data_IF_241117817833
#
_entry.id   IF_241117817833
#
_cell.length_a   1.000
_cell.length_b   1.000
_cell.length_c   1.000
_cell.angle_alpha   90.00
_cell.angle_beta   90.00
_cell.angle_gamma   90.00
#
_symmetry.space_group_name_H-M   'P 1'
#
loop_
_entity.id
_entity.type
_entity.pdbx_description
1 polymer ?
#
# COMPACT_ATOMS: atom_id res chain seq x y z
N UNK A 1 3.46 -16.56 -33.14
CA UNK A 1 4.83 -15.02 -32.63
C UNK A 1 3.40 -13.93 -33.11
N UNK A 2 2.16 -13.84 -32.70
CA UNK A 2 1.04 -12.74 -33.80
C UNK A 2 -0.14 -12.53 -32.22
N UNK A 3 0.39 -12.89 -31.28
CA UNK A 3 -1.24 -12.58 -30.70
C UNK A 3 -0.46 -11.50 -29.32
N UNK A 4 0.68 -10.78 -29.36
CA UNK A 4 1.16 -10.37 -27.84
C UNK A 4 0.87 -8.71 -28.52
N UNK A 5 0.55 -8.40 -29.75
CA UNK A 5 0.46 -6.78 -30.19
C UNK A 5 -1.13 -6.03 -29.73
N UNK A 6 -2.09 -6.75 -29.72
CA UNK A 6 -3.49 -6.30 -29.62
C UNK A 6 -3.87 -6.06 -28.18
N UNK A 7 -3.61 -7.02 -26.78
CA UNK A 7 -3.69 -6.55 -25.58
C UNK A 7 -2.73 -5.06 -25.23
N UNK A 8 -1.64 -4.68 -25.98
CA UNK A 8 -1.22 -3.66 -25.39
C UNK A 8 -1.80 -2.32 -25.90
N UNK A 9 -2.16 -2.54 -27.03
CA UNK A 9 -3.29 -1.67 -27.29
C UNK A 9 -4.07 -0.61 -26.73
N UNK A 10 -4.86 -2.03 -25.95
CA UNK A 10 -6.22 -1.75 -25.70
C UNK A 10 -5.79 -1.48 -23.85
N UNK A 11 -4.61 -1.68 -23.59
CA UNK A 11 -4.26 -0.84 -22.03
C UNK A 11 -3.68 0.28 -22.03
N UNK A 12 -3.45 0.47 -22.96
CA UNK A 12 -3.11 2.31 -23.37
C UNK A 12 -3.83 3.30 -23.70
N UNK A 13 -5.24 2.82 -24.27
CA UNK A 13 -6.36 3.62 -24.51
C UNK A 13 -7.60 3.59 -23.31
N UNK A 14 -7.23 2.38 -22.90
CA UNK A 14 -8.23 2.65 -21.54
C UNK A 14 -7.79 3.74 -20.45
N UNK A 15 -6.62 3.53 -20.22
CA UNK A 15 -5.79 4.55 -19.18
C UNK A 15 -5.67 6.15 -19.40
N UNK A 16 -6.01 6.72 -20.92
CA UNK A 16 -6.27 7.94 -21.61
C UNK A 16 -7.88 8.60 -21.34
N UNK A 17 -8.67 7.39 -21.09
CA UNK A 17 -10.15 7.67 -21.13
C UNK A 17 -11.00 7.81 -20.32
N UNK A 18 -10.26 7.10 -18.41
CA UNK A 18 -10.87 7.36 -17.36
C UNK A 18 -10.22 8.42 -16.76
N UNK A 19 -9.61 8.94 -17.61
CA UNK A 19 -8.59 10.30 -16.66
C UNK A 19 -9.21 11.81 -17.00
N UNK A 20 -10.07 12.16 -18.40
CA UNK A 20 -10.41 12.60 -18.92
C UNK A 20 -12.35 13.55 -18.48
N UNK A 21 -12.61 12.22 -18.03
CA UNK A 21 -14.13 12.64 -17.43
C UNK A 21 -14.58 12.61 -16.38
N UNK A 22 -13.33 12.47 -14.97
CA UNK A 22 -13.78 13.16 -13.80
C UNK A 22 -12.96 14.57 -13.97
N UNK A 23 -12.56 15.23 -14.75
CA UNK A 23 -12.46 16.99 -14.70
C UNK A 23 -13.58 18.03 -15.14
N UNK A 24 -14.89 17.53 -15.06
CA UNK A 24 -15.79 17.67 -15.92
C UNK A 24 -17.42 17.84 -15.18
N UNK A 25 -17.12 18.46 -13.49
CA UNK A 25 -18.25 18.37 -13.40
C UNK A 25 -18.12 19.18 -11.97
N UNK A 26 -17.94 20.17 -11.71
CA UNK A 26 -18.04 21.29 -10.21
C UNK A 26 -19.20 22.58 -11.07
N UNK A 27 -20.04 22.76 -10.64
CA UNK A 27 -21.09 23.41 -11.49
C UNK A 27 -20.21 24.58 -10.56
N UNK A 28 -20.31 26.18 -11.33
CA UNK A 28 -20.16 27.18 -11.42
C UNK A 28 -21.57 27.89 -10.54
N UNK A 29 -21.24 28.43 -9.32
CA UNK A 29 -22.02 28.98 -8.55
C UNK A 29 -21.19 30.66 -8.42
N UNK A 30 -21.50 31.27 -9.06
CA UNK A 30 -20.96 32.62 -9.39
C UNK A 30 -21.72 33.49 -7.27
N UNK A 31 -20.40 33.87 -7.28
CA UNK A 31 -20.86 34.94 -5.42
C UNK A 31 -21.07 36.24 -6.61
N UNK A 32 -22.70 37.45 -5.61
CA UNK A 32 -22.10 38.45 -5.95
C UNK A 32 -21.05 39.37 -5.57
N UNK A 33 -20.73 40.39 -6.22
CA UNK A 33 -20.10 41.80 -6.23
C UNK A 33 -20.99 42.57 -4.92
N UNK A 34 -20.02 42.72 -3.29
CA UNK A 34 -19.57 44.19 -3.14
C UNK A 34 -19.33 44.33 -2.66
N UNK A 35 -18.55 45.71 -2.17
CA UNK A 35 -17.45 46.44 -1.77
C UNK A 35 -17.67 46.86 -0.09
N UNK A 36 -16.17 46.87 -0.07
CA UNK A 36 -15.77 47.75 1.52
C UNK A 36 -16.34 47.37 2.79
N UNK A 37 -15.31 46.97 4.01
CA UNK A 37 -14.92 48.22 4.97
C UNK A 37 -14.07 47.16 5.81
N UNK A 38 -12.22 47.91 6.01
CA UNK A 38 -11.38 47.65 6.83
C UNK A 38 -12.35 47.55 8.42
N UNK A 39 -11.53 46.34 9.08
CA UNK A 39 -11.85 46.54 10.54
C UNK A 39 -10.86 45.17 11.13
N UNK A 40 -10.01 45.59 11.89
CA UNK A 40 -9.39 44.90 12.81
C UNK A 40 -9.95 43.65 13.22
N UNK A 41 -9.72 42.23 12.88
CA UNK A 41 -10.77 41.42 14.12
C UNK A 41 -9.69 40.12 14.22
N UNK A 42 -8.83 39.86 15.71
CA UNK A 42 -8.34 39.14 16.18
C UNK A 42 -8.76 37.79 16.11
N UNK A 43 -7.42 36.80 15.50
CA UNK A 43 -8.01 35.74 15.11
C UNK A 43 -8.32 34.70 15.92
N UNK A 44 -9.64 34.48 15.87
CA UNK A 44 -10.72 33.21 16.59
C UNK A 44 -10.10 32.53 16.50
N UNK A 45 -9.18 31.81 17.35
CA UNK A 45 -9.02 30.10 17.55
C UNK A 45 -9.96 29.64 17.14
N UNK A 46 -10.48 29.40 15.61
CA UNK A 46 -11.52 28.15 14.97
C UNK A 46 -10.71 26.52 15.60
N UNK A 47 -11.77 26.23 16.33
CA UNK A 47 -11.73 25.14 16.76
C UNK A 47 -10.68 23.94 16.00
N UNK A 48 -9.90 23.15 15.96
CA UNK A 48 -8.90 22.18 15.17
C UNK A 48 -10.38 21.54 14.50
N UNK A 49 -10.07 21.74 12.94
CA UNK A 49 -11.10 21.38 11.82
C UNK A 49 -10.32 19.90 11.90
N UNK A 50 -11.85 18.97 12.10
CA UNK A 50 -11.31 16.91 12.04
C UNK A 50 -10.75 16.94 11.39
N UNK A 51 -10.65 17.30 9.55
CA UNK A 51 -10.11 16.84 8.88
C UNK A 51 -9.69 18.08 8.10
N UNK A 52 -8.31 18.35 7.48
CA UNK A 52 -8.12 19.39 6.11
C UNK A 52 -8.56 18.63 5.02
N UNK A 53 -9.60 19.49 4.63
CA UNK A 53 -10.41 18.86 3.12
C UNK A 53 -10.13 18.80 1.73
N UNK A 54 -8.70 19.56 2.04
CA UNK A 54 -7.93 20.01 0.76
C UNK A 54 -5.98 19.63 0.61
N UNK A 55 -5.75 18.77 0.19
CA UNK A 55 -4.62 18.72 -0.02
C UNK A 55 -4.20 19.67 -1.19
N UNK A 56 -3.06 20.74 -0.97
CA UNK A 56 -2.60 21.18 -2.28
C UNK A 56 -1.26 20.01 -2.51
N UNK A 57 -1.84 20.02 -3.87
CA UNK A 57 -0.49 18.93 -5.19
C UNK A 57 0.94 19.64 -4.46
N UNK A 58 1.23 21.01 -4.11
CA UNK A 58 2.14 21.61 -4.37
C UNK A 58 3.16 21.48 -2.62
N UNK A 59 2.06 20.93 -1.92
CA UNK A 59 2.15 21.16 -0.46
C UNK A 59 2.67 19.53 0.15
N UNK A 60 3.43 19.13 1.10
CA UNK A 60 3.33 17.80 1.49
C UNK A 60 2.11 17.63 2.22
N UNK A 61 1.69 16.30 2.63
CA UNK A 61 0.34 15.93 3.00
C UNK A 61 0.90 16.10 4.41
N UNK A 62 -0.87 16.59 4.83
CA UNK A 62 -1.04 17.21 6.33
C UNK A 62 -1.15 15.98 6.94
N UNK A 63 -0.16 16.19 8.33
CA UNK A 63 -0.05 15.24 9.13
C UNK A 63 -1.16 15.44 10.54
N UNK A 64 -1.48 14.09 11.20
CA UNK A 64 -2.29 14.54 12.66
C UNK A 64 -1.41 15.00 13.47
N UNK A 65 -1.80 16.14 14.78
CA UNK A 65 -1.32 16.94 15.72
C UNK A 65 -1.57 15.39 16.85
N UNK A 66 -0.37 15.44 17.81
CA UNK A 66 -0.61 14.32 19.07
C UNK A 66 -1.70 14.72 19.70
N UNK A 67 -2.36 15.52 19.71
CA UNK A 67 -3.83 16.03 20.38
C UNK A 67 -5.22 15.38 19.65
N UNK A 68 -4.88 15.47 18.28
CA UNK A 68 -5.64 15.01 17.11
C UNK A 68 -5.79 12.95 17.27
N UNK A 69 -4.26 12.98 17.25
CA UNK A 69 -4.25 10.87 17.19
C UNK A 69 -4.97 10.41 18.53
N UNK A 70 -4.21 11.07 19.80
CA UNK A 70 -5.14 10.20 20.81
C UNK A 70 -6.53 9.95 21.04
N UNK A 71 -6.84 11.33 20.63
CA UNK A 71 -8.17 11.22 20.91
C UNK A 71 -9.03 11.23 19.66
N UNK A 72 -9.19 10.76 18.55
CA UNK A 72 -9.32 10.43 17.14
C UNK A 72 -9.52 8.42 17.10
N UNK A 73 -8.18 8.57 17.65
CA UNK A 73 -7.81 7.24 17.20
C UNK A 73 -9.18 6.08 18.54
N UNK A 74 -8.73 6.73 19.47
CA UNK A 74 -9.58 5.90 20.81
C UNK A 74 -11.02 5.80 20.42
N UNK A 75 -11.74 7.02 19.69
CA UNK A 75 -13.19 7.09 18.64
C UNK A 75 -13.04 5.45 17.82
N UNK A 76 -12.60 5.85 17.02
CA UNK A 76 -12.03 5.16 16.08
C UNK A 76 -12.10 3.55 16.40
N UNK A 77 -11.23 3.01 17.22
CA UNK A 77 -11.22 1.87 17.57
C UNK A 77 -11.99 1.52 19.08
N UNK A 78 -12.73 2.36 19.36
CA UNK A 78 -13.89 1.55 20.16
C UNK A 78 -14.91 1.77 19.87
N UNK A 79 -15.45 2.25 17.99
CA UNK A 79 -16.43 2.13 17.64
C UNK A 79 -16.85 0.77 17.49
N UNK A 80 -18.31 0.39 17.22
CA UNK A 80 -18.41 -0.98 16.81
C UNK A 80 -18.46 -1.24 15.39
N UNK A 81 -17.61 -2.12 14.97
CA UNK A 81 -18.00 -2.31 12.99
C UNK A 81 -18.75 -2.60 12.60
N UNK A 82 -18.93 -1.50 11.79
CA UNK A 82 -20.19 -1.02 10.72
C UNK A 82 -20.79 -0.11 11.08
N UNK A 83 -20.35 0.22 11.81
CA UNK A 83 -20.91 1.83 12.37
C UNK A 83 -20.32 3.21 12.04
N UNK A 84 -19.33 3.12 11.26
CA UNK A 84 -18.23 4.26 10.63
C UNK A 84 -18.34 5.00 9.34
N UNK A 85 -18.85 3.89 8.68
CA UNK A 85 -19.80 3.76 7.30
C UNK A 85 -21.22 3.21 6.97
N UNK A 86 -21.96 3.26 6.60
CA UNK A 86 -23.35 2.62 6.68
C UNK A 86 -23.89 2.27 5.28
N UNK A 87 -24.10 1.43 5.57
CA UNK A 87 -25.31 0.80 4.12
C UNK A 87 -26.63 1.38 3.73
N UNK A 88 -26.88 2.25 2.47
CA UNK A 88 -27.95 2.63 2.30
C UNK A 88 -28.49 1.71 1.68
N UNK A 89 -29.89 0.94 2.51
CA UNK A 89 -31.04 0.35 2.05
C UNK A 89 -31.15 0.65 0.16
N UNK A 90 -31.45 1.78 0.11
CA UNK A 90 -31.68 2.21 -1.47
C UNK A 90 -30.70 2.50 -2.52
N UNK A 91 -29.26 1.73 -2.37
CA UNK A 91 -28.12 1.22 -2.90
C UNK A 91 -29.13 0.05 -3.82
N UNK A 92 -30.09 -0.67 -2.96
CA UNK A 92 -30.37 -1.88 -3.59
C UNK A 92 -30.69 -2.03 -4.94
N UNK A 93 -31.62 -0.54 -5.82
CA UNK A 93 -31.93 -0.18 -6.99
C UNK A 93 -30.83 0.05 -7.76
N UNK A 94 -29.55 -0.26 -7.72
CA UNK A 94 -28.32 0.14 -8.11
C UNK A 94 -28.37 -1.28 -9.25
N UNK A 95 -27.31 -0.95 -9.88
CA UNK A 95 -26.28 -2.35 -10.84
C UNK A 95 -25.36 -2.89 -10.17
N UNK A 96 -24.72 -3.87 -9.60
CA UNK A 96 -23.66 -4.30 -8.80
C UNK A 96 -22.89 -3.72 -8.92
N UNK A 97 -22.24 -3.41 -10.28
CA UNK A 97 -21.24 -2.22 -10.62
C UNK A 97 -20.96 -0.31 -10.30
N UNK A 98 -22.69 -0.07 -9.95
CA UNK A 98 -22.92 1.18 -9.39
C UNK A 98 -22.49 0.76 -8.03
N UNK A 99 -22.99 0.02 -7.27
CA UNK A 99 -23.38 0.08 -5.72
C UNK A 99 -22.14 -0.20 -5.64
N UNK A 100 -20.85 -0.75 -6.12
CA UNK A 100 -19.48 -1.32 -5.65
C UNK A 100 -18.97 0.29 -5.47
N UNK A 101 -19.12 1.05 -6.40
CA UNK A 101 -18.77 2.34 -6.78
C UNK A 101 -19.50 2.99 -5.61
N UNK A 102 -20.37 3.14 -5.15
CA UNK A 102 -21.31 3.89 -4.56
C UNK A 102 -20.51 3.09 -3.19
N UNK A 103 -20.07 2.35 -2.44
CA UNK A 103 -19.50 1.81 -1.14
C UNK A 103 -17.81 2.02 -1.13
N UNK A 104 -17.23 2.28 -2.18
CA UNK A 104 -16.17 2.94 -2.31
C UNK A 104 -15.96 4.55 -2.08
N UNK A 105 -17.41 5.02 -2.48
CA UNK A 105 -17.31 6.67 -2.86
C UNK A 105 -17.86 6.90 -1.13
N UNK A 106 -18.83 6.04 -0.42
CA UNK A 106 -19.07 6.04 1.08
C UNK A 106 -18.05 5.39 2.22
N UNK A 107 -16.71 5.18 1.72
CA UNK A 107 -15.59 4.60 2.11
C UNK A 107 -14.46 5.76 2.35
N UNK A 108 -14.61 6.75 1.21
CA UNK A 108 -13.70 7.55 0.85
C UNK A 108 -13.22 8.37 2.36
N UNK A 109 -14.04 9.46 3.29
CA UNK A 109 -14.11 9.91 3.86
C UNK A 109 -13.37 9.23 5.11
N UNK A 110 -13.88 8.00 5.75
CA UNK A 110 -13.27 7.56 6.66
C UNK A 110 -11.76 6.86 6.00
N UNK A 111 -11.39 6.49 5.10
CA UNK A 111 -9.72 6.36 4.03
C UNK A 111 -9.28 7.95 5.02
N UNK A 112 -9.49 8.85 4.19
CA UNK A 112 -8.93 9.97 4.02
C UNK A 112 -8.50 10.47 5.74
N UNK A 113 -9.08 9.98 6.36
CA UNK A 113 -9.27 10.06 7.74
C UNK A 113 -8.31 8.98 8.79
N UNK A 114 -8.53 7.94 8.49
CA UNK A 114 -7.85 7.36 9.16
C UNK A 114 -6.50 7.20 8.53
N UNK A 115 -5.96 7.99 7.27
CA UNK A 115 -4.19 8.09 6.52
C UNK A 115 -3.99 9.26 7.18
N UNK A 116 -4.88 10.08 7.28
CA UNK A 116 -4.68 11.41 8.10
C UNK A 116 -4.16 11.38 9.24
N UNK A 117 -4.54 9.79 10.00
CA UNK A 117 -3.87 9.56 11.26
C UNK A 117 -2.69 8.71 11.32
N UNK A 118 -2.84 7.59 10.41
CA UNK A 118 -1.29 7.28 9.78
C UNK A 118 0.19 8.11 9.22
N UNK A 119 -0.55 9.01 8.70
CA UNK A 119 0.80 9.82 8.24
C UNK A 119 1.39 10.67 9.76
N UNK A 120 0.52 11.00 10.65
CA UNK A 120 0.27 11.82 12.00
C UNK A 120 1.27 10.61 13.05
N UNK A 121 1.04 9.07 13.22
CA UNK A 121 2.11 8.31 13.68
C UNK A 121 3.36 8.31 12.82
N UNK A 122 2.85 7.93 11.60
CA UNK A 122 4.46 7.67 10.48
C UNK A 122 5.34 9.19 10.89
N UNK A 123 4.72 10.38 11.16
CA UNK A 123 5.52 11.55 11.12
C UNK A 123 6.66 11.43 12.36
N UNK A 124 6.28 10.61 13.30
CA UNK A 124 6.98 10.10 14.79
C UNK A 124 8.23 9.51 14.83
N UNK A 125 8.29 9.15 13.40
CA UNK A 125 9.44 8.22 13.42
C UNK A 125 10.27 8.65 12.81
N UNK A 126 11.29 8.95 12.88
CA UNK A 126 12.58 8.82 12.44
C UNK A 126 12.88 7.93 10.71
N UNK A 127 13.33 9.14 10.20
CA UNK A 127 13.35 8.03 8.24
C UNK A 127 12.22 8.02 7.71
N UNK A 128 10.98 7.83 8.61
CA UNK A 128 10.14 7.82 7.72
C UNK A 128 9.66 8.83 6.43
N UNK A 129 8.36 8.13 5.73
CA UNK A 129 8.09 9.17 4.53
C UNK A 129 7.26 10.26 4.96
N UNK A 130 6.68 10.21 6.01
CA UNK A 130 5.96 11.68 6.13
C UNK A 130 7.07 12.85 7.29
N UNK A 131 7.94 12.42 7.17
CA UNK A 131 8.71 12.90 8.21
C UNK A 131 8.53 14.30 8.94
N UNK A 132 8.25 15.20 9.90
CA UNK A 132 8.10 16.25 10.16
C UNK A 132 9.33 16.75 10.65
N UNK A 133 9.83 18.34 11.14
CA UNK A 133 11.05 18.57 11.74
C UNK A 133 10.56 18.16 13.41
N UNK A 134 9.73 17.36 14.26
CA UNK A 134 8.93 17.46 15.06
C UNK A 134 9.57 16.12 16.29
N UNK A 135 9.88 16.57 17.68
CA UNK A 135 10.14 15.14 18.31
C UNK A 135 9.73 13.35 17.84
N UNK A 136 11.08 12.91 18.13
CA UNK A 136 11.36 11.54 18.24
C UNK A 136 10.44 11.20 19.17
N UNK A 137 9.66 9.58 18.97
CA UNK A 137 8.50 9.03 19.72
C UNK A 137 9.85 8.19 20.23
N UNK A 138 9.61 8.08 21.41
CA UNK A 138 10.22 6.79 22.34
C UNK A 138 10.04 6.00 22.05
N UNK A 139 8.74 5.30 22.31
CA UNK A 139 7.76 3.91 21.77
C UNK A 139 7.83 3.90 20.16
N UNK A 140 8.96 3.18 19.41
CA UNK A 140 7.99 3.13 18.19
C UNK A 140 7.61 1.49 18.15
N UNK A 141 7.54 0.88 19.16
CA UNK A 141 6.58 -0.10 19.13
C UNK A 141 5.02 0.00 19.04
N UNK A 142 4.69 0.82 20.14
CA UNK A 142 3.57 1.13 20.50
C UNK A 142 2.89 1.85 19.46
N UNK A 143 3.60 2.70 18.71
CA UNK A 143 3.21 3.27 17.22
C UNK A 143 2.93 2.91 15.92
N UNK A 144 3.59 1.80 16.07
CA UNK A 144 3.70 0.39 14.76
C UNK A 144 2.13 -0.51 15.10
N UNK A 145 2.07 -0.48 16.54
CA UNK A 145 0.79 -1.28 16.71
C UNK A 145 -0.39 -0.81 16.82
N UNK A 146 -0.70 0.99 17.14
CA UNK A 146 -1.57 1.61 16.83
C UNK A 146 -2.12 2.23 15.25
N UNK A 147 -0.84 1.57 14.80
CA UNK A 147 -0.97 2.10 13.36
C UNK A 147 -1.58 0.70 12.28
N UNK A 148 -1.22 -0.20 12.88
CA UNK A 148 -1.94 -1.70 12.62
C UNK A 148 -3.19 -1.65 13.49
N UNK A 149 -3.37 -1.52 14.10
CA UNK A 149 -4.89 -1.66 14.63
C UNK A 149 -5.88 -0.33 14.14
N UNK A 150 -5.52 0.56 13.91
CA UNK A 150 -5.98 1.32 12.56
C UNK A 150 -6.28 0.74 11.13
N UNK A 151 -5.41 -0.08 10.76
CA UNK A 151 -5.84 -0.64 9.24
C UNK A 151 -6.44 -1.99 9.49
N UNK A 152 -6.81 -3.32 10.76
CA UNK A 152 -7.10 -4.04 11.14
C UNK A 152 -9.21 -3.61 11.03
N UNK A 153 -8.98 -2.04 11.82
CA UNK A 153 -10.29 -1.41 11.73
C UNK A 153 -10.96 -0.86 10.81
N UNK A 154 -10.45 -0.57 9.94
CA UNK A 154 -10.78 -0.37 8.53
C UNK A 154 -11.13 -1.58 7.63
N UNK A 155 -10.33 -2.74 7.40
CA UNK A 155 -10.96 -3.75 6.72
C UNK A 155 -12.08 -4.59 7.48
N UNK A 156 -11.91 -4.64 9.02
CA UNK A 156 -12.96 -5.16 9.27
C UNK A 156 -14.53 -4.29 9.00
N UNK A 157 -14.79 -3.16 9.08
CA UNK A 157 -15.42 -2.08 8.34
C UNK A 157 -16.16 -2.76 7.22
N UNK A 158 -15.23 -2.31 6.36
CA UNK A 158 -15.47 -3.11 5.00
C UNK A 158 -16.36 -4.40 5.00
N UNK A 159 -15.39 -5.14 6.02
CA UNK A 159 -16.41 -6.48 6.00
C UNK A 159 -18.23 -6.45 6.45
N UNK A 160 -18.14 -6.01 7.75
CA UNK A 160 -19.25 -5.43 8.08
C UNK A 160 -19.92 -4.92 7.02
N UNK A 161 -19.21 -3.83 6.06
CA UNK A 161 -20.13 -3.12 5.22
C UNK A 161 -21.40 -4.61 4.43
N UNK A 162 -20.32 -5.06 3.53
CA UNK A 162 -20.40 -6.42 2.80
C UNK A 162 -21.49 -7.61 3.35
N UNK A 163 -21.43 -7.71 4.98
CA UNK A 163 -22.24 -8.45 5.31
C UNK A 163 -23.50 -8.07 5.02
N UNK A 164 -23.54 -6.81 5.80
CA UNK A 164 -25.20 -5.88 6.00
C UNK A 164 -25.67 -5.75 4.71
N UNK A 165 -24.90 -5.14 3.41
CA UNK A 165 -25.53 -5.42 2.06
C UNK A 165 -26.22 -6.90 1.39
N UNK A 166 -25.10 -8.04 1.79
CA UNK A 166 -25.66 -9.16 1.78
C UNK A 166 -27.00 -9.44 2.58
N UNK A 167 -27.36 -9.26 3.92
CA UNK A 167 -28.26 -9.57 4.35
C UNK A 167 -29.72 -8.92 3.94
N UNK A 168 -29.28 -7.76 3.09
CA UNK A 168 -30.48 -6.81 3.06
C UNK A 168 -30.87 -7.45 1.87
N UNK A 169 -30.03 -8.21 0.39
CA UNK A 169 -29.95 -8.40 -0.22
C UNK A 169 -31.19 -9.77 -0.23
N UNK A 170 -29.93 -10.96 1.00
CA UNK A 170 -31.24 -11.75 1.43
C UNK A 170 -32.22 -11.48 1.92
N UNK A 171 -32.97 -10.82 2.10
CA UNK A 171 -34.16 -10.24 3.19
C UNK A 171 -35.22 -9.93 2.07
N UNK A 172 -34.39 -9.31 0.88
CA UNK A 172 -35.79 -8.96 -0.59
C UNK A 172 -35.98 -10.17 -1.06
N UNK A 173 -34.68 -10.93 -1.28
CA UNK A 173 -34.93 -12.13 -2.16
C UNK A 173 -36.15 -12.95 -1.57
N UNK A 174 -35.97 -13.08 -0.34
CA UNK A 174 -37.05 -13.71 0.46
C UNK A 174 -38.54 -13.21 0.42
N UNK A 175 -38.81 -12.11 0.62
CA UNK A 175 -39.84 -10.91 0.23
C UNK A 175 -40.67 -10.98 -1.21
N UNK A 176 -39.82 -11.06 -2.14
CA UNK A 176 -39.88 -11.78 -3.71
C UNK A 176 -40.75 -12.86 -4.21
N UNK A 177 -40.11 -13.74 -3.18
CA UNK A 177 -40.37 -15.23 -3.25
C UNK A 177 -41.77 -15.40 -2.61
N UNK A 178 -42.20 -14.99 -1.47
CA UNK A 178 -43.49 -14.88 -0.82
C UNK A 178 -44.34 -14.37 -1.28
N UNK A 179 -44.19 -13.36 -2.81
CA UNK A 179 -45.05 -12.57 -3.31
C UNK A 179 -45.71 -13.31 -4.77
N UNK A 180 -44.83 -14.13 -4.93
CA UNK A 180 -45.35 -14.97 -6.25
C UNK A 180 -45.63 -16.60 -6.12
N UNK A 181 -46.04 -17.11 -5.03
CA UNK A 181 -46.45 -18.66 -4.65
C UNK A 181 -47.91 -18.28 -3.24
N UNK A 182 -48.74 -18.42 -4.18
CA UNK A 182 -49.90 -18.81 -3.24
C UNK A 182 -49.74 -20.19 -2.52
N UNK A 183 -49.98 -20.56 -1.94
CA UNK A 183 -49.92 -22.00 -1.04
C UNK A 183 -48.91 -22.72 -1.91
N UNK A 184 -47.85 -22.87 -0.41
CA UNK A 184 -47.54 -23.98 -0.36
C UNK A 184 -46.40 -24.03 1.12
N UNK A 185 -46.83 -24.24 1.85
CA UNK A 185 -46.22 -24.21 3.28
C UNK A 185 -45.14 -25.97 3.34
N UNK A 186 -44.02 -25.22 3.14
CA UNK A 186 -42.87 -26.23 3.99
C UNK A 186 -41.74 -25.10 4.92
N UNK A 187 -41.62 -25.55 5.79
CA UNK A 187 -41.14 -25.17 7.17
C UNK A 187 -39.04 -25.36 6.99
N UNK A 188 -38.53 -24.05 7.04
CA UNK A 188 -37.14 -24.66 7.19
C UNK A 188 -36.95 -25.31 8.20
N UNK A 189 -35.96 -26.17 8.35
CA UNK A 189 -35.57 -26.75 9.57
C UNK A 189 -34.52 -25.90 9.84
N UNK A 190 -34.69 -26.02 10.79
CA UNK A 190 -33.00 -24.82 11.82
C UNK A 190 -31.85 -25.87 12.12
N UNK A 191 -30.95 -25.74 11.05
CA UNK A 191 -29.61 -26.60 11.53
C UNK A 191 -29.01 -26.28 12.37
N UNK A 192 -29.06 -25.91 13.60
CA UNK A 192 -28.38 -25.64 14.93
C UNK A 192 -26.97 -27.00 14.43
N UNK A 193 -26.09 -26.13 14.37
CA UNK A 193 -24.77 -27.29 14.22
C UNK A 193 -24.14 -26.27 15.27
N UNK A 194 -23.74 -26.50 16.62
CA UNK A 194 -22.26 -26.23 17.36
C UNK A 194 -21.88 -26.75 17.68
N UNK A 195 -20.30 -27.08 16.55
CA UNK A 195 -19.46 -27.94 17.11
C UNK A 195 -18.45 -26.97 16.56
N UNK A 196 -16.97 -27.35 17.86
CA UNK A 196 -16.17 -26.34 18.43
C UNK A 196 -14.27 -26.74 17.00
N UNK A 197 -13.58 -26.45 17.06
CA UNK A 197 -12.40 -26.38 16.98
C UNK A 197 -11.63 -26.12 15.83
N UNK A 198 -10.96 -24.92 15.01
CA UNK A 198 -10.30 -24.64 14.19
C UNK A 198 -10.93 -24.56 12.34
N UNK A 199 -12.03 -24.67 12.63
CA UNK A 199 -12.91 -24.39 11.08
C UNK A 199 -13.64 -23.37 10.88
N UNK A 200 -13.37 -22.22 11.98
CA UNK A 200 -13.69 -20.99 11.53
C UNK A 200 -13.34 -19.75 10.58
N UNK A 201 -11.97 -19.83 10.45
CA UNK A 201 -11.08 -19.29 9.17
C UNK A 201 -11.43 -19.57 7.68
N UNK A 202 -11.62 -20.74 7.39
CA UNK A 202 -11.78 -21.20 6.46
C UNK A 202 -13.52 -21.62 5.99
N UNK A 203 -14.45 -21.28 6.80
CA UNK A 203 -15.84 -20.97 6.56
C UNK A 203 -16.02 -19.62 6.02
N UNK A 204 -15.03 -19.10 6.93
CA UNK A 204 -15.30 -17.20 6.63
C UNK A 204 -14.36 -16.77 5.46
N UNK A 205 -13.45 -17.49 4.96
CA UNK A 205 -12.87 -17.19 4.12
C UNK A 205 -13.76 -17.66 2.59
N UNK A 206 -14.50 -19.27 3.12
CA UNK A 206 -14.85 -19.32 1.95
C UNK A 206 -16.37 -18.03 1.54
N UNK A 207 -17.08 -17.84 2.75
CA UNK A 207 -18.28 -17.12 2.94
C UNK A 207 -17.38 -15.70 2.31
N UNK A 208 -16.70 -14.71 2.65
CA UNK A 208 -15.98 -14.02 2.13
C UNK A 208 -15.85 -13.68 0.50
N UNK A 209 -15.38 -15.31 0.44
CA UNK A 209 -15.00 -15.37 -1.31
C UNK A 209 -16.65 -14.94 -1.95
N UNK A 210 -17.57 -15.96 -1.47
CA UNK A 210 -18.57 -16.00 -1.97
C UNK A 210 -19.47 -14.51 -2.33
N UNK A 211 -19.55 -14.20 -1.13
CA UNK A 211 -19.54 -12.23 -0.74
C UNK A 211 -19.13 -11.57 -1.50
N UNK A 212 -17.72 -11.52 -2.15
CA UNK A 212 -17.03 -11.54 -3.19
C UNK A 212 -17.26 -11.04 -4.78
N UNK A 213 -17.09 -12.39 -4.76
CA UNK A 213 -17.86 -12.52 -6.20
C UNK A 213 -19.26 -12.35 -6.30
N UNK A 214 -20.29 -12.29 -5.45
CA UNK A 214 -21.98 -11.62 -5.64
C UNK A 214 -21.91 -10.24 -5.64
N UNK A 215 -20.89 -9.44 -4.75
CA UNK A 215 -21.10 -8.25 -4.36
C UNK A 215 -20.00 -7.14 -4.81
N UNK A 216 -19.37 -7.86 -5.00
CA UNK A 216 -17.68 -6.92 -5.07
C UNK A 216 -16.98 -7.05 -3.77
N UNK A 217 -15.63 -6.59 -3.69
CA UNK A 217 -14.68 -6.43 -2.69
C UNK A 217 -15.13 -5.70 -1.65
N UNK A 218 -15.34 -5.69 -0.64
CA UNK A 218 -15.47 -5.00 0.73
C UNK A 218 -14.23 -3.73 0.73
N UNK A 219 -15.27 -2.33 0.42
CA UNK A 219 -14.02 -1.53 0.70
C UNK A 219 -13.16 -1.36 1.78
N UNK A 220 -12.41 -0.72 1.82
CA UNK A 220 -11.21 -0.90 3.19
C UNK A 220 -10.53 -0.17 2.81
N UNK A 221 -9.03 -0.40 3.48
CA UNK A 221 -7.89 0.61 3.33
C UNK A 221 -7.75 0.95 1.96
N UNK A 222 -6.64 1.61 1.89
CA UNK A 222 -6.24 2.43 0.44
C UNK A 222 -4.78 1.98 1.00
N UNK A 223 -4.20 1.48 -0.43
CA UNK A 223 -2.84 0.99 -0.68
C UNK A 223 -1.09 2.28 0.20
N UNK A 224 -2.07 3.30 0.41
CA UNK A 224 -1.50 4.76 1.34
C UNK A 224 -1.38 3.83 2.34
N UNK A 225 -2.38 3.38 3.27
CA UNK A 225 -2.26 2.92 4.45
C UNK A 225 -1.48 1.57 4.75
N UNK A 226 -1.37 0.92 4.18
CA UNK A 226 -0.28 -0.55 3.80
C UNK A 226 1.19 0.49 4.01
N UNK A 227 1.12 1.41 2.79
CA UNK A 227 2.57 1.73 2.86
C UNK A 227 3.55 2.48 3.67
N UNK A 228 2.30 3.14 4.40
CA UNK A 228 2.50 3.64 5.50
C UNK A 228 2.85 3.22 6.79
N UNK A 229 2.19 1.95 6.90
CA UNK A 229 2.39 0.94 8.03
C UNK A 229 4.15 0.08 8.26
N UNK A 230 4.02 -0.11 6.90
CA UNK A 230 5.19 -0.81 5.85
C UNK A 230 6.49 0.36 6.14
N UNK A 231 6.22 1.25 6.18
CA UNK A 231 7.69 1.69 5.97
C UNK A 231 7.71 2.41 7.51
N UNK A 232 6.80 2.90 8.47
CA UNK A 232 6.80 2.56 10.31
C UNK A 232 7.88 1.51 10.37
N UNK A 233 7.63 -0.28 10.02
CA UNK A 233 7.95 -1.14 10.53
C UNK A 233 9.55 -1.02 9.75
N UNK A 234 9.97 -0.44 8.17
CA UNK A 234 10.99 -0.67 7.92
C UNK A 234 12.10 0.38 8.78
N UNK A 235 12.01 1.56 8.89
CA UNK A 235 12.47 2.52 9.46
C UNK A 235 12.73 2.24 11.36
N UNK A 236 11.97 1.39 12.22
CA UNK A 236 11.95 1.15 13.24
C UNK A 236 13.34 -0.17 13.56
N UNK A 237 12.94 -0.95 12.70
CA UNK A 237 13.87 -2.40 13.11
C UNK A 237 15.11 -2.51 13.19
N UNK A 238 16.24 -1.60 12.74
CA UNK A 238 17.43 -1.20 13.05
C UNK A 238 17.57 -1.35 14.73
N UNK A 239 16.09 -0.17 15.70
CA UNK A 239 16.79 0.00 16.94
C UNK A 239 15.65 -1.26 17.44
N UNK A 240 15.20 -2.07 16.79
CA UNK A 240 13.95 -3.21 17.42
C UNK A 240 14.98 -4.45 18.79
N UNK A 241 14.19 -4.27 19.80
CA UNK A 241 14.30 -5.48 20.60
C UNK A 241 13.96 -6.58 19.67
N UNK A 242 13.13 -6.48 19.66
CA UNK A 242 12.81 -8.20 18.75
C UNK A 242 12.62 -8.02 16.89
N UNK A 243 13.53 -7.76 16.18
CA UNK A 243 13.55 -7.75 14.97
C UNK A 243 12.75 -8.96 14.19
N UNK A 244 12.74 -10.09 14.39
CA UNK A 244 11.78 -11.06 14.34
C UNK A 244 10.18 -10.61 14.20
N UNK A 245 10.14 -10.32 15.08
CA UNK A 245 8.48 -9.76 14.91
C UNK A 245 8.48 -8.79 13.92
N UNK A 246 9.19 -7.97 14.35
CA UNK A 246 8.65 -6.79 12.89
C UNK A 246 8.55 -7.24 11.39
N UNK A 247 9.75 -8.32 11.25
CA UNK A 247 10.13 -8.93 10.27
C UNK A 247 8.71 -9.75 9.79
N UNK A 248 7.89 -10.32 10.72
CA UNK A 248 6.38 -11.21 10.49
C UNK A 248 5.37 -10.41 10.49
N UNK A 249 5.65 -8.74 11.10
CA UNK A 249 4.49 -7.98 10.53
C UNK A 249 4.65 -7.58 9.74
N UNK A 250 6.01 -6.97 8.97
CA UNK A 250 5.75 -6.98 7.31
C UNK A 250 5.46 -7.47 6.39
N UNK A 251 5.51 -8.65 7.03
CA UNK A 251 5.45 -9.96 5.59
C UNK A 251 3.94 -9.55 6.02
N UNK A 252 3.25 -10.11 7.09
CA UNK A 252 2.21 -10.21 7.44
C UNK A 252 0.75 -8.70 6.53
N UNK A 253 1.65 -7.38 6.52
CA UNK A 253 0.92 -6.14 6.25
C UNK A 253 1.18 -6.37 5.12
N UNK A 254 2.12 -6.84 4.27
CA UNK A 254 2.34 -6.92 2.71
C UNK A 254 1.55 -7.86 1.93
N UNK A 255 1.18 -9.61 2.55
CA UNK A 255 0.41 -9.80 2.28
C UNK A 255 -1.11 -9.40 2.24
N UNK A 256 -1.66 -9.06 3.20
CA UNK A 256 -3.02 -8.45 3.83
C UNK A 256 -2.62 -7.34 2.43
N UNK A 257 -1.93 -6.86 2.32
CA UNK A 257 -2.49 -5.49 0.81
C UNK A 257 -2.47 -6.10 -0.66
N UNK A 258 -1.58 -7.44 -0.68
CA UNK A 258 -1.88 -8.39 -1.80
C UNK A 258 -3.36 -8.93 -2.07
N UNK A 259 -3.82 -9.37 -0.60
CA UNK A 259 -4.70 -10.18 -0.75
C UNK A 259 -5.97 -8.68 -0.93
N UNK A 260 -5.66 -7.32 -0.72
CA UNK A 260 -6.93 -6.82 -0.74
C UNK A 260 -7.00 -6.18 -2.58
N UNK A 261 -5.58 -6.58 -3.05
CA UNK A 261 -5.97 -6.02 -4.44
C UNK A 261 -6.49 -7.56 -5.18
N UNK A 262 -6.26 -8.82 -4.75
CA UNK A 262 -6.65 -9.46 -5.62
C UNK A 262 -8.19 -10.13 -5.13
N UNK A 263 -8.52 -9.35 -4.32
CA UNK A 263 -10.15 -9.36 -4.18
C UNK A 263 -11.10 -8.26 -4.73
N UNK A 264 -9.90 -7.14 -5.36
CA UNK A 264 -10.70 -6.08 -6.27
C UNK A 264 -10.12 -6.89 -7.56
N UNK A 265 -9.64 -7.43 -8.08
CA UNK A 265 -9.27 -8.23 -9.53
C UNK A 265 -10.31 -9.21 -9.73
N UNK A 266 -10.53 -10.08 -8.53
CA UNK A 266 -11.33 -11.53 -8.71
C UNK A 266 -12.70 -11.18 -8.49
N UNK A 267 -13.52 -9.41 -8.21
CA UNK A 267 -14.68 -8.82 -8.07
C UNK A 267 -14.78 -8.99 -9.58
N UNK A 268 -14.30 -8.80 -10.71
CA UNK A 268 -14.95 -8.52 -12.21
C UNK A 268 -15.34 -7.26 -12.67
N UNK A 269 -15.39 -7.05 -11.79
CA UNK A 269 -15.47 -5.11 -12.06
C UNK A 269 -14.24 -4.87 -13.33
N UNK A 270 -14.64 -4.26 -14.68
CA UNK A 270 -14.00 -3.60 -15.30
C UNK A 270 -13.32 -2.42 -15.09
N UNK A 271 -13.12 -1.96 -13.78
CA UNK A 271 -12.78 -1.01 -13.29
C UNK A 271 -11.81 -1.39 -12.02
N UNK A 272 -10.44 -1.75 -12.13
CA UNK A 272 -9.84 -1.95 -10.90
C UNK A 272 -9.33 -0.52 -9.70
N UNK A 273 -9.80 -0.84 -9.02
CA UNK A 273 -10.23 -0.08 -7.93
C UNK A 273 -8.79 0.93 -7.60
N UNK A 274 -8.10 1.85 -7.90
CA UNK A 274 -6.74 2.14 -8.11
C UNK A 274 -6.31 2.36 -6.36
N UNK A 275 -7.20 2.67 -5.51
CA UNK A 275 -6.58 2.57 -4.50
C UNK A 275 -6.27 1.42 -3.37
N UNK A 276 -6.34 0.30 -4.19
CA UNK A 276 -6.15 -1.00 -3.40
C UNK A 276 -4.55 -1.85 -4.20
N UNK A 277 -4.32 -1.04 -5.56
CA UNK A 277 -3.03 -1.03 -6.10
C UNK A 277 -2.19 -1.01 -5.60
N UNK A 278 -1.36 -2.22 -5.18
CA UNK A 278 0.03 -1.97 -4.40
C UNK A 278 1.15 -1.36 -5.54
N UNK A 279 1.71 -0.33 -4.27
CA UNK A 279 2.96 0.65 -5.31
C UNK A 279 3.78 -0.16 -5.18
N UNK A 280 5.22 0.50 -5.78
CA UNK A 280 6.87 0.03 -5.82
C UNK A 280 7.27 0.36 -4.20
N UNK A 281 6.44 1.44 -3.28
CA UNK A 281 6.52 1.45 -1.80
C UNK A 281 6.41 0.11 -1.30
N UNK A 282 4.82 -0.60 -1.61
CA UNK A 282 4.90 -1.39 -1.02
C UNK A 282 5.68 -2.41 -1.06
N UNK A 283 6.23 -3.08 -1.63
CA UNK A 283 7.43 -4.46 -1.77
C UNK A 283 8.62 -3.71 -1.15
N UNK A 284 8.82 -1.98 -1.81
CA UNK A 284 10.09 -1.84 -1.59
C UNK A 284 10.43 -1.37 0.17
N UNK A 285 9.29 -1.39 0.86
CA UNK A 285 9.47 -1.40 2.63
C UNK A 285 9.44 -2.93 2.73
N UNK A 286 9.20 -3.30 2.71
CA UNK A 286 9.49 -4.90 2.75
C UNK A 286 10.99 -5.44 2.48
N UNK A 287 11.80 -5.08 1.56
CA UNK A 287 12.88 -5.29 1.12
C UNK A 287 13.80 -3.97 2.13
N UNK A 288 12.96 -3.13 1.87
CA UNK A 288 13.95 -1.89 2.96
C UNK A 288 14.06 -2.52 5.01
N UNK A 289 13.25 -3.18 5.20
CA UNK A 289 12.91 -3.71 6.58
C UNK A 289 13.96 -5.03 6.79
N UNK A 290 14.10 -5.66 5.77
CA UNK A 290 15.70 -6.42 5.79
C UNK A 290 16.66 -5.94 6.12
N UNK A 291 16.66 -4.79 4.45
CA UNK A 291 18.13 -4.32 4.33
C UNK A 291 18.55 -3.41 5.86
N UNK A 292 17.59 -2.83 6.23
CA UNK A 292 17.91 -2.22 8.03
C UNK A 292 18.56 -2.92 8.71
N UNK A 293 18.75 -4.33 8.99
CA UNK A 293 18.77 -5.46 10.26
C UNK A 293 20.01 -4.88 10.41
N UNK A 294 20.25 -4.51 12.13
CA UNK A 294 21.52 -4.22 12.89
C UNK A 294 22.02 -5.70 12.78
N UNK A 295 22.08 -6.74 12.74
CA UNK A 295 22.66 -7.87 13.30
C UNK A 295 23.13 -8.01 11.64
N UNK A 296 24.62 -8.09 11.29
CA UNK A 296 25.19 -7.72 10.57
C UNK A 296 25.63 -9.61 9.65
N UNK A 297 24.26 -10.40 9.72
CA UNK A 297 24.21 -11.99 9.79
C UNK A 297 24.76 -12.38 11.07
N UNK A 298 25.09 -12.28 11.89
CA UNK A 298 25.53 -12.68 13.36
C UNK A 298 24.64 -13.44 14.04
N UNK A 299 23.23 -13.43 13.51
CA UNK A 299 22.27 -14.25 14.49
C UNK A 299 21.74 -15.30 13.15
N UNK A 300 21.64 -16.19 12.77
CA UNK A 300 21.37 -17.10 11.53
C UNK A 300 20.14 -16.77 11.36
N UNK A 301 19.02 -16.85 12.67
CA UNK A 301 17.26 -16.83 12.72
C UNK A 301 16.93 -15.64 12.06
N UNK A 302 17.43 -14.82 12.47
CA UNK A 302 17.14 -13.26 11.77
C UNK A 302 17.42 -13.11 10.86
N UNK A 303 18.77 -13.33 10.09
CA UNK A 303 19.56 -13.43 8.78
C UNK A 303 18.77 -14.02 7.79
N UNK A 304 18.13 -15.57 8.34
CA UNK A 304 17.61 -16.38 7.37
C UNK A 304 15.96 -15.68 7.00
N UNK A 305 15.33 -15.38 8.25
CA UNK A 305 13.98 -14.81 7.73
C UNK A 305 14.21 -13.47 7.20
N UNK A 306 14.76 -12.52 7.59
CA UNK A 306 15.19 -11.61 6.57
C UNK A 306 15.31 -11.70 5.40
N UNK A 307 15.99 -12.66 4.91
CA UNK A 307 16.73 -13.36 3.66
C UNK A 307 15.23 -13.58 2.72
N UNK A 308 14.25 -14.61 3.49
CA UNK A 308 13.49 -14.76 2.99
C UNK A 308 12.19 -13.45 2.75
N UNK A 309 11.90 -13.19 3.90
CA UNK A 309 10.83 -12.08 3.00
C UNK A 309 11.26 -10.60 2.58
N UNK A 310 12.55 -10.38 2.23
CA UNK A 310 13.25 -9.77 0.96
C UNK A 310 13.31 -10.42 -0.46
N UNK A 311 13.87 -11.47 -0.27
CA UNK A 311 13.49 -12.48 -2.16
C UNK A 311 11.78 -12.57 -1.97
N UNK A 312 11.22 -12.74 -1.29
CA UNK A 312 9.26 -13.21 -1.17
C UNK A 312 8.91 -11.70 -1.86
N UNK A 313 9.27 -10.59 -0.95
CA UNK A 313 9.01 -9.77 -2.15
C UNK A 313 9.38 -8.68 -3.04
N UNK A 314 10.87 -9.31 -3.34
CA UNK A 314 11.22 -8.91 -4.69
C UNK A 314 10.55 -9.90 -5.68
N UNK A 315 10.43 -11.22 -5.58
CA UNK A 315 9.85 -12.02 -6.69
C UNK A 315 8.27 -11.86 -6.63
N UNK A 316 7.78 -11.79 -5.56
CA UNK A 316 6.37 -11.19 -5.40
C UNK A 316 6.17 -9.71 -6.59
N UNK A 317 7.26 -8.80 -6.69
CA UNK A 317 7.19 -7.50 -7.18
C UNK A 317 8.05 -7.97 -8.72
N UNK A 318 8.57 -9.05 -8.93
CA UNK A 318 9.13 -9.88 -10.16
C UNK A 318 8.25 -9.99 -11.17
N UNK A 319 7.00 -10.53 -10.60
CA UNK A 319 5.75 -11.53 -11.31
C UNK A 319 4.41 -10.23 -11.24
N UNK A 320 4.40 -9.51 -10.25
CA UNK A 320 3.18 -8.12 -10.23
C UNK A 320 3.16 -7.55 -11.85
N UNK A 321 2.03 -7.98 -12.30
CA UNK A 321 1.85 -7.21 -13.62
C UNK A 321 1.20 -5.50 -14.11
N UNK A 322 1.70 -4.92 -12.58
CA UNK A 322 1.36 -3.43 -12.39
C UNK A 322 2.58 -2.73 -12.06
N UNK A 323 3.14 -3.67 -11.14
CA UNK A 323 4.41 -2.86 -9.93
C UNK A 323 5.36 -3.11 -10.79
N UNK A 324 6.10 -1.97 -11.24
CA UNK A 324 7.23 -1.86 -12.07
C UNK A 324 8.56 -1.78 -10.87
N UNK A 325 9.62 -2.52 -10.76
CA UNK A 325 10.98 -2.05 -10.39
C UNK A 325 11.84 -0.80 -10.21
N UNK A 326 12.29 0.00 -9.16
CA UNK A 326 13.02 0.86 -9.77
C UNK A 326 14.17 0.71 -9.04
N UNK A 327 15.41 2.07 -9.11
CA UNK A 327 15.89 1.75 -8.22
C UNK A 327 16.64 1.08 -6.89
N UNK A 328 15.90 2.18 -6.14
CA UNK A 328 15.79 1.51 -4.30
C UNK A 328 14.82 -0.06 -4.38
N UNK A 329 14.79 -0.42 -5.11
CA UNK A 329 14.66 -2.15 -5.05
C UNK A 329 15.80 -2.95 -5.06
N UNK A 330 16.68 -2.08 -6.12
CA UNK A 330 18.25 -3.20 -6.26
C UNK A 330 18.67 -2.42 -5.11
N UNK A 331 18.75 -1.15 -4.88
CA UNK A 331 19.54 -0.74 -3.57
C UNK A 331 19.26 -1.97 -1.92
N UNK A 332 18.21 -1.23 -1.69
CA UNK A 332 17.78 -2.46 -0.96
C UNK A 332 17.67 -3.98 -1.39
N UNK A 333 18.16 -4.59 -2.17
CA UNK A 333 18.68 -6.14 -2.16
C UNK A 333 19.94 -5.76 -1.98
N UNK A 334 20.45 -5.01 -2.55
CA UNK A 334 21.97 -4.99 -2.55
C UNK A 334 22.89 -4.62 -1.14
N UNK A 335 21.99 -4.03 -0.22
CA UNK A 335 22.55 -3.51 1.25
C UNK A 335 21.84 -4.91 1.98
N UNK A 336 20.53 -5.57 1.68
CA UNK A 336 20.90 -6.57 2.04
C UNK A 336 21.60 -7.92 1.83
N UNK A 337 22.07 -7.72 0.72
CA UNK A 337 23.12 -8.82 0.14
C UNK A 337 24.37 -8.54 1.29
N UNK A 338 24.54 -7.27 1.03
CA UNK A 338 25.71 -6.47 1.50
C UNK A 338 25.71 -7.36 3.48
N UNK A 339 24.80 -6.54 3.98
CA UNK A 339 24.58 -7.14 5.64
C UNK A 339 24.30 -8.91 6.14
N UNK A 340 23.67 -9.13 4.85
CA UNK A 340 23.38 -10.78 5.59
C UNK A 340 24.10 -11.75 4.66
N UNK A 341 25.14 -11.54 3.91
CA UNK A 341 25.29 -12.73 3.07
C UNK A 341 27.28 -13.02 3.86
N UNK A 342 27.45 -13.95 4.48
CA UNK A 342 29.11 -13.78 4.37
C UNK A 342 29.95 -13.33 2.86
N UNK A 343 30.77 -13.39 3.13
CA UNK A 343 31.95 -12.74 2.32
C UNK A 343 32.42 -13.65 1.04
N UNK A 344 32.01 -13.52 -0.08
CA UNK A 344 32.36 -14.80 -0.97
C UNK A 344 32.10 -14.64 -1.89
N UNK A 345 32.15 -15.57 -3.27
CA UNK A 345 31.70 -15.92 -4.29
C UNK A 345 30.45 -15.53 -4.34
N UNK A 346 29.13 -16.53 -4.09
CA UNK A 346 28.18 -16.33 -4.05
C UNK A 346 27.71 -14.75 -3.33
N UNK A 347 28.09 -14.11 -2.79
CA UNK A 347 27.83 -12.84 -2.73
C UNK A 347 28.09 -11.89 -3.61
N UNK A 348 29.52 -11.91 -4.62
CA UNK A 348 29.90 -11.60 -5.61
C UNK A 348 28.94 -11.86 -6.71
N UNK A 349 28.48 -13.01 -6.88
CA UNK A 349 27.62 -13.21 -7.80
C UNK A 349 25.73 -12.96 -8.01
N UNK A 350 25.74 -12.75 -6.57
CA UNK A 350 24.10 -12.05 -6.11
C UNK A 350 24.25 -10.15 -6.81
N UNK A 351 25.63 -9.38 -6.11
CA UNK A 351 25.73 -8.67 -6.22
C UNK A 351 25.39 -8.12 -7.78
N UNK A 352 26.58 -9.15 -8.84
CA UNK A 352 26.36 -8.94 -10.75
C UNK A 352 25.07 -8.88 -10.75
N UNK A 353 24.52 -10.18 -10.28
CA UNK A 353 23.45 -10.89 -10.61
C UNK A 353 22.22 -9.47 -10.43
N UNK A 354 21.79 -8.35 -9.32
CA UNK A 354 21.15 -7.36 -9.14
C UNK A 354 21.49 -6.15 -10.00
N UNK A 355 23.12 -6.25 -10.31
CA UNK A 355 23.41 -5.26 -11.30
C UNK A 355 22.83 -5.18 -12.39
N UNK A 356 23.19 -6.53 -13.17
CA UNK A 356 22.97 -6.70 -14.37
C UNK A 356 21.42 -6.66 -14.66
N UNK A 357 20.09 -7.21 -13.61
CA UNK A 357 19.19 -7.04 -13.59
C UNK A 357 18.74 -5.46 -13.25
N UNK A 358 19.14 -4.82 -12.93
CA UNK A 358 19.05 -3.55 -12.54
C UNK A 358 19.45 -2.30 -14.44
N UNK A 359 20.15 -2.95 -14.67
CA UNK A 359 20.57 -2.80 -16.12
C UNK A 359 19.15 -2.81 -17.19
N UNK A 360 19.37 -4.57 -16.93
CA UNK A 360 17.91 -4.84 -17.96
C UNK A 360 16.45 -3.95 -17.68
N UNK A 361 16.53 -3.62 -16.34
CA UNK A 361 15.46 -3.08 -16.08
C UNK A 361 15.42 -1.28 -16.21
N UNK A 362 16.40 -1.19 -16.71
CA UNK A 362 16.76 0.27 -17.03
C UNK A 362 16.52 1.65 -15.82
N UNK A 363 17.02 1.33 -14.62
CA UNK A 363 16.42 2.08 -13.38
C UNK A 363 18.18 2.23 -12.90
N UNK A 364 18.92 1.84 -13.67
CA UNK A 364 20.63 2.14 -12.75
C UNK A 364 20.28 4.58 -12.70
N UNK A 365 21.26 4.33 -11.40
CA UNK A 365 21.14 5.87 -11.23
C UNK A 365 22.60 5.87 -10.35
N UNK A 366 23.00 6.92 -9.58
CA UNK A 366 24.15 6.83 -9.25
C UNK A 366 24.33 6.66 -7.48
N UNK A 367 22.99 6.46 -6.75
CA UNK A 367 22.75 6.15 -5.59
C UNK A 367 23.30 4.40 -5.64
N UNK A 368 22.62 3.79 -6.67
CA UNK A 368 22.58 2.74 -6.85
C UNK A 368 24.14 2.14 -7.56
N UNK A 369 24.46 2.78 -7.98
CA UNK A 369 26.18 2.50 -8.54
C UNK A 369 27.06 2.70 -6.79
N UNK A 370 26.82 3.93 -6.23
CA UNK A 370 27.55 3.91 -4.84
C UNK A 370 27.06 2.95 -4.18
N UNK A 371 25.38 2.54 -4.13
CA UNK A 371 25.38 0.92 -3.02
C UNK A 371 26.38 0.06 -3.91
N UNK A 372 26.84 0.00 -4.90
CA UNK A 372 27.60 -1.58 -5.56
C UNK A 372 28.69 -1.16 -5.09
N UNK A 373 29.31 0.06 -5.13
CA UNK A 373 30.39 0.21 -4.53
C UNK A 373 30.88 -0.13 -3.37
N UNK A 374 29.80 -0.01 -2.25
CA UNK A 374 30.29 0.15 -1.26
C UNK A 374 30.04 -0.93 -0.89
N UNK A 375 29.23 -2.22 -1.26
CA UNK A 375 28.91 -3.15 -1.15
C UNK A 375 30.02 -4.07 -2.07
N UNK A 376 30.64 -3.72 -2.44
CA UNK A 376 31.53 -4.66 -3.88
C UNK A 376 33.14 -4.21 -2.87
N UNK A 377 33.27 -3.52 -2.10
CA UNK A 377 34.67 -3.05 -1.38
C UNK A 377 35.59 -4.05 -0.72
N UNK A 378 34.62 -5.47 -0.39
CA UNK A 378 35.57 -6.59 0.13
C UNK A 378 35.80 -7.57 -1.03
N UNK A 379 36.49 -8.30 -0.92
CA UNK A 379 37.12 -9.33 -1.83
C UNK A 379 35.86 -10.77 -1.82
N UNK A 380 35.23 -10.72 -3.23
CA UNK A 380 34.14 -11.86 -3.74
C UNK A 380 34.89 -12.90 -4.03
N UNK A 381 36.04 -12.72 -4.30
CA UNK A 381 36.24 -13.73 -4.90
C UNK A 381 37.15 -13.50 -6.93
N UNK A 382 38.17 -14.11 -7.50
CA UNK A 382 38.65 -13.56 -8.39
C UNK A 382 37.76 -13.03 -9.73
N UNK A 383 37.24 -13.57 -10.19
CA UNK A 383 35.85 -13.42 -10.90
C UNK A 383 35.21 -12.00 -10.89
N UNK A 384 34.30 -12.39 -9.60
CA UNK A 384 33.76 -10.97 -9.33
C UNK A 384 34.60 -9.63 -9.35
N UNK A 385 35.79 -9.50 -8.70
CA UNK A 385 36.72 -8.61 -8.68
C UNK A 385 37.16 -8.37 -9.61
N UNK A 386 37.05 -8.96 -10.47
CA UNK A 386 37.73 -8.81 -11.69
C UNK A 386 36.78 -8.01 -12.64
N UNK A 387 35.69 -8.90 -12.94
CA UNK A 387 34.39 -8.26 -13.45
C UNK A 387 34.15 -6.42 -12.66
N UNK A 388 34.21 -6.78 -11.49
CA UNK A 388 33.91 -5.02 -11.00
C UNK A 388 34.66 -4.17 -11.25
N UNK A 389 36.27 -4.83 -11.12
CA UNK A 389 37.30 -3.74 -11.60
C UNK A 389 36.82 -3.39 -12.54
N UNK A 390 36.83 -4.16 -13.91
CA UNK A 390 36.60 -4.04 -15.30
C UNK A 390 35.63 -3.05 -15.74
N UNK A 391 33.90 -3.62 -15.18
CA UNK A 391 33.03 -2.35 -14.68
C UNK A 391 33.21 -1.32 -14.85
N UNK A 392 33.44 -0.81 -13.23
CA UNK A 392 33.58 0.46 -13.12
C UNK A 392 34.50 1.30 -13.70
N UNK A 393 35.83 0.80 -14.35
CA UNK A 393 36.37 1.78 -15.75
C UNK A 393 35.96 1.99 -16.47
N UNK A 394 34.94 1.07 -16.88
CA UNK A 394 33.78 1.70 -17.75
C UNK A 394 32.58 2.71 -17.51
N UNK A 395 32.33 2.60 -16.27
CA UNK A 395 31.50 3.88 -16.29
C UNK A 395 31.71 5.35 -15.68
N UNK A 396 33.59 5.18 -15.62
CA UNK A 396 33.96 6.28 -15.26
C UNK A 396 34.25 7.30 -16.53
N UNK A 397 33.74 8.59 -17.02
CA UNK A 397 33.95 9.53 -17.74
C UNK A 397 33.67 9.85 -19.21
N UNK A 398 32.15 9.98 -19.42
CA UNK A 398 32.42 10.66 -20.88
C UNK A 398 30.88 10.85 -21.51
N UNK A 399 29.66 10.48 -20.92
CA UNK A 399 28.80 11.68 -21.56
C UNK A 399 27.61 11.46 -20.27
N UNK A 400 27.18 13.00 -20.26
CA UNK A 400 26.30 13.73 -19.40
C UNK A 400 26.24 13.68 -17.99
N UNK A 401 27.25 13.09 -17.21
CA UNK A 401 27.56 13.75 -15.51
C UNK A 401 27.17 11.71 -15.56
N UNK A 402 28.16 10.96 -15.77
CA UNK A 402 28.17 9.72 -15.36
C UNK A 402 27.73 8.02 -16.71
N UNK A 403 27.85 9.07 -17.77
CA UNK A 403 27.70 7.84 -18.72
C UNK A 403 26.35 6.72 -19.22
N UNK A 404 25.31 7.58 -18.57
CA UNK A 404 24.22 6.32 -18.62
C UNK A 404 24.11 6.88 -20.54
N UNK A 405 24.13 5.50 -20.87
CA UNK A 405 23.09 5.54 -22.41
C UNK A 405 21.97 6.92 -22.54
N UNK A 406 22.50 7.63 -23.22
CA UNK A 406 20.46 8.37 -23.48
C UNK A 406 19.58 7.50 -23.68
N UNK A 407 19.16 6.40 -24.28
CA UNK A 407 18.29 5.53 -24.31
C UNK A 407 17.32 4.94 -22.65
N UNK A 408 18.56 5.52 -21.81
CA UNK A 408 18.02 4.98 -20.21
C UNK A 408 17.38 6.16 -19.64
N UNK A 409 17.57 6.73 -21.00
CA UNK A 409 16.28 8.19 -20.13
C UNK A 409 14.93 8.04 -20.60
N UNK A 410 14.72 7.41 -21.13
CA UNK A 410 13.16 6.72 -21.44
C UNK A 410 12.83 6.27 -20.66
N UNK A 411 13.08 6.12 -19.31
CA UNK A 411 12.37 5.58 -17.95
C UNK A 411 12.55 6.44 -16.83
N UNK A 412 13.05 7.77 -16.91
CA UNK A 412 13.38 8.69 -16.16
C UNK A 412 11.94 8.84 -14.72
N UNK A 413 11.07 8.09 -15.73
CA UNK A 413 9.44 8.61 -14.56
C UNK A 413 9.38 7.29 -13.50
N UNK A 414 9.72 6.29 -14.23
CA UNK A 414 10.02 4.73 -13.19
C UNK A 414 11.29 5.25 -12.33
N UNK A 415 12.15 6.05 -12.33
CA UNK A 415 13.29 6.25 -11.54
C UNK A 415 13.31 7.25 -10.25
N UNK A 416 12.06 8.28 -10.45
CA UNK A 416 11.96 8.98 -9.61
C UNK A 416 10.91 7.66 -8.63
N UNK A 417 11.16 8.02 -7.53
CA UNK A 417 10.50 7.74 -5.98
C UNK A 417 9.22 8.53 -6.64
N UNK A 418 7.97 8.26 -6.81
CA UNK A 418 6.87 9.14 -6.88
C UNK A 418 6.12 10.05 -5.97
N UNK A 419 7.44 11.24 -5.66
CA UNK A 419 6.68 12.23 -4.68
C UNK A 419 4.99 12.22 -4.73
N UNK A 420 4.53 12.30 -5.75
CA UNK A 420 2.80 12.30 -6.24
C UNK A 420 2.06 11.28 -5.49
N UNK A 421 2.70 9.62 -5.13
CA UNK A 421 1.61 8.38 -4.20
C UNK A 421 1.36 9.32 -3.26
N UNK A 422 2.55 10.56 -2.56
CA UNK A 422 2.25 11.21 -1.14
C UNK A 422 0.71 12.11 -1.33
N UNK A 423 0.70 12.90 -2.65
CA UNK A 423 0.16 13.95 -2.93
C UNK A 423 -1.10 13.05 -3.62
N UNK A 424 -2.26 12.94 -3.32
CA UNK A 424 -3.49 12.73 -3.34
C UNK A 424 -4.28 14.31 -3.27
#
# INVERSE_FOLDING_TARGET
MMLNKSLRKAVTTISKRSFQRNLGRCLATTPPSDATSDETKAAKKTAPRDLPLRHSRHLPAQVASEDILVSSVEKLLTAMPGTLFSYNPKNLNMTQSDEYENALLECHALQQKVEYLLRGYSSMLEGSMTKSDNSFAENKDEIIHNMIELLERMEAEGKAYVEVRSKYRSQLARVADNTDSGENESDPATGDKEDSIDEDTDVDAWKMTALVNNYGAPPGPSNIMYDLVLDAIAVSIESSKNPVSLLEKSRAIYTRSLERYDLDEKSGFDQLNPSSCPTAATFNAVIRTSANISSKGDDAQIRDYAMENAFFAFDGMLHHPVVPRNSATYRYMLNMIGGLFPVGEIRGNFIRVMWEKAIQDGVLDLELFDTVQQVADEQHGELFDTWWKNTKAKLVKDVNGYGFPISWGKNKNIRRFERSSATY
#
